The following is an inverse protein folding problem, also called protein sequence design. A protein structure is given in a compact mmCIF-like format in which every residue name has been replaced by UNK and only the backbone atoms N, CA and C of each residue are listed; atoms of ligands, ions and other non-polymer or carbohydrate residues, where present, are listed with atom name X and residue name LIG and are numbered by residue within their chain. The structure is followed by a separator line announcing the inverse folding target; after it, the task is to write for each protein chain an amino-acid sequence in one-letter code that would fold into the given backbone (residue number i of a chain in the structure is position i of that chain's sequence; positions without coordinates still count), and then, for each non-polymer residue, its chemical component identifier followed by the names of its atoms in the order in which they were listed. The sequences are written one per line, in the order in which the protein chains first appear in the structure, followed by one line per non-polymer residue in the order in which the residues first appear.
data_IF_551186941930
#
_entry.id   IF_551186941930
#
_cell.length_a   1.000
_cell.length_b   1.000
_cell.length_c   1.000
_cell.angle_alpha   90.00
_cell.angle_beta   90.00
_cell.angle_gamma   90.00
#
_symmetry.space_group_name_H-M   'P 1'
#
loop_
_entity.id
_entity.type
_entity.pdbx_description
1 polymer ?
#
# COMPACT_ATOMS: atom_id res chain seq x y z
N UNK A 1 10.31 -13.28 -2.21
CA UNK A 1 10.39 -11.92 -2.41
C UNK A 1 8.66 -11.19 -1.86
N UNK A 2 8.32 -10.52 -0.86
CA UNK A 2 7.44 -10.36 -0.13
C UNK A 2 6.51 -9.12 -1.65
N UNK A 3 5.36 -9.27 -1.95
CA UNK A 3 4.78 -8.26 -3.11
C UNK A 3 4.04 -7.20 -1.99
N UNK A 4 3.86 -7.44 -0.35
CA UNK A 4 3.65 -6.76 0.44
C UNK A 4 4.44 -5.47 0.53
N UNK A 5 5.81 -5.80 0.59
CA UNK A 5 7.06 -4.72 0.58
C UNK A 5 7.41 -4.24 -0.38
N UNK A 6 6.70 -4.85 -1.74
CA UNK A 6 7.74 -4.05 -3.12
C UNK A 6 6.26 -2.57 -2.96
N UNK A 7 4.95 -3.14 -2.53
CA UNK A 7 3.78 -2.43 -2.65
C UNK A 7 4.12 -0.72 -1.50
N UNK A 8 5.03 -1.25 -0.30
CA UNK A 8 4.61 -0.67 0.82
C UNK A 8 6.41 0.01 0.43
N UNK A 9 7.14 -0.38 0.04
CA UNK A 9 8.23 0.71 -0.67
C UNK A 9 7.89 1.66 -1.53
N UNK A 10 7.31 1.36 -2.44
CA UNK A 10 6.52 2.31 -3.30
C UNK A 10 5.55 3.38 -2.93
N UNK A 11 5.10 2.71 -1.91
CA UNK A 11 4.10 3.49 -1.11
C UNK A 11 4.99 4.84 -0.42
N UNK A 12 5.62 4.35 0.29
CA UNK A 12 6.75 5.32 1.16
C UNK A 12 7.37 6.56 0.17
N UNK A 13 7.96 6.06 -0.97
CA UNK A 13 8.27 6.66 -1.93
C UNK A 13 7.30 8.13 -2.54
N UNK A 14 6.33 7.13 -2.66
CA UNK A 14 4.65 8.54 -2.74
C UNK A 14 4.59 9.24 -2.00
N UNK A 15 4.75 8.67 -1.02
CA UNK A 15 4.43 9.87 0.16
C UNK A 15 5.65 10.79 0.55
N UNK A 16 7.13 10.36 0.00
CA UNK A 16 8.06 11.89 0.03
C UNK A 16 7.71 12.43 -1.06
N UNK A 17 7.09 11.83 -2.42
CA UNK A 17 7.01 12.83 -3.85
C UNK A 17 6.11 13.83 -3.26
N UNK A 18 4.98 13.22 -2.94
CA UNK A 18 3.62 14.22 -2.56
C UNK A 18 4.24 15.40 -1.39
N UNK A 19 5.07 15.18 -0.57
CA UNK A 19 5.83 15.76 0.80
C UNK A 19 7.06 16.39 -0.13
N UNK A 20 7.70 16.21 -1.17
CA UNK A 20 8.24 17.48 -1.89
C UNK A 20 7.56 18.20 -2.52
N UNK A 21 6.67 17.63 -3.45
CA UNK A 21 5.86 18.88 -4.50
C UNK A 21 4.80 19.93 -3.22
N UNK A 22 4.49 19.91 -1.88
CA UNK A 22 3.89 20.51 -1.58
C UNK A 22 4.66 21.51 -0.57
N UNK A 23 5.94 21.12 -0.43
CA UNK A 23 6.45 21.63 0.87
C UNK A 23 8.02 22.50 0.20
N UNK A 24 8.35 22.14 -1.03
CA UNK A 24 9.32 22.21 -1.59
C UNK A 24 11.04 22.30 -1.05
N UNK A 25 10.37 21.48 0.61
CA UNK A 25 11.54 21.15 1.39
C UNK A 25 11.55 19.71 1.77
N UNK A 26 13.32 19.41 1.67
CA UNK A 26 13.95 18.06 1.84
C UNK A 26 13.82 17.25 3.62
N UNK A 27 12.96 17.61 4.42
CA UNK A 27 12.54 16.79 5.39
C UNK A 27 11.65 15.66 5.51
N UNK A 28 11.26 15.04 4.19
CA UNK A 28 11.02 13.86 3.85
C UNK A 28 11.74 12.75 4.08
N UNK A 29 12.96 12.87 3.01
CA UNK A 29 13.81 12.26 2.44
C UNK A 29 14.82 12.21 3.81
N UNK A 30 15.19 13.49 4.02
CA UNK A 30 15.95 13.30 5.29
C UNK A 30 15.52 12.41 6.47
N UNK A 31 14.29 12.41 6.85
CA UNK A 31 13.62 11.74 7.86
C UNK A 31 13.31 10.14 7.81
N UNK A 32 13.10 10.10 6.26
CA UNK A 32 13.06 8.40 5.93
C UNK A 32 14.45 7.83 5.99
N UNK A 33 15.18 8.45 5.52
CA UNK A 33 16.96 8.23 5.88
C UNK A 33 17.00 8.19 7.01
N UNK A 34 17.02 8.87 7.76
CA UNK A 34 16.78 8.84 9.83
C UNK A 34 15.78 7.60 9.84
N UNK A 35 14.86 7.18 9.64
CA UNK A 35 14.47 6.06 10.02
C UNK A 35 15.35 4.64 9.39
N UNK A 36 15.04 4.59 8.35
CA UNK A 36 16.31 3.87 7.99
C UNK A 36 17.51 3.49 8.49
N UNK A 37 18.18 4.59 8.79
CA UNK A 37 19.44 4.27 9.60
C UNK A 37 19.20 4.00 11.14
N UNK A 38 18.05 4.76 11.89
CA UNK A 38 18.15 3.80 13.10
C UNK A 38 17.72 2.49 13.22
N UNK A 39 16.26 1.97 11.74
CA UNK A 39 16.26 0.43 11.95
C UNK A 39 17.71 -0.18 11.67
N UNK A 40 18.18 0.26 10.65
CA UNK A 40 19.38 -0.77 9.99
C UNK A 40 20.70 -0.48 11.17
N UNK A 41 20.75 0.76 12.26
CA UNK A 41 21.29 0.85 12.95
C UNK A 41 21.32 -0.44 14.44
N UNK A 42 19.99 -0.85 14.00
CA UNK A 42 19.75 -1.58 15.69
C UNK A 42 19.36 -2.93 15.65
N UNK A 43 20.36 -3.42 13.86
CA UNK A 43 20.13 -5.04 14.05
C UNK A 43 22.02 -5.03 13.04
N UNK A 44 22.60 -6.05 14.46
CA UNK A 44 23.94 -6.50 14.21
C UNK A 44 24.58 -6.40 12.21
N UNK A 45 25.10 -6.01 11.66
CA UNK A 45 25.43 -6.36 10.13
C UNK A 45 26.57 -5.18 9.69
N UNK A 46 27.39 -5.37 8.83
CA UNK A 46 28.10 -4.52 8.00
C UNK A 46 27.10 -3.22 8.15
N UNK A 47 27.49 -2.15 8.11
CA UNK A 47 26.75 -0.85 7.89
C UNK A 47 26.30 -0.80 6.24
N UNK A 48 25.03 -0.53 5.51
CA UNK A 48 24.75 -0.29 4.41
C UNK A 48 25.29 0.82 4.04
N UNK A 49 26.47 0.40 3.14
CA UNK A 49 27.25 1.34 2.88
C UNK A 49 26.67 3.09 1.86
N UNK A 50 26.22 3.10 0.93
CA UNK A 50 25.67 4.05 0.46
C UNK A 50 23.70 4.13 0.31
N UNK A 51 22.89 4.47 1.41
CA UNK A 51 21.99 3.95 2.14
C UNK A 51 21.01 4.50 0.57
N UNK A 52 21.39 6.17 0.15
CA UNK A 52 20.42 6.78 -1.10
C UNK A 52 20.91 6.01 -2.12
N UNK A 53 21.65 5.41 -2.85
CA UNK A 53 22.23 4.85 -3.73
C UNK A 53 21.77 3.15 -3.45
N UNK A 54 21.24 2.69 -2.60
CA UNK A 54 20.36 1.43 -2.48
C UNK A 54 19.08 1.59 -2.35
N UNK A 55 18.58 2.88 -1.72
CA UNK A 55 17.03 2.98 -2.03
C UNK A 55 16.87 3.10 -3.29
N UNK A 56 17.34 4.32 -3.78
CA UNK A 56 17.38 4.67 -5.25
C UNK A 56 17.36 3.51 -6.20
N UNK A 57 18.37 2.28 -5.96
CA UNK A 57 18.18 0.99 -6.72
C UNK A 57 17.12 0.55 -6.52
N UNK A 58 16.68 -0.23 -5.44
CA UNK A 58 15.49 -0.48 -5.68
C UNK A 58 14.60 0.46 -6.14
N UNK A 59 13.83 1.52 -5.75
CA UNK A 59 13.04 1.72 -6.09
C UNK A 59 13.40 1.96 -7.87
N UNK A 60 14.29 1.88 -8.31
CA UNK A 60 14.41 2.24 -9.83
C UNK A 60 13.62 0.53 -9.98
N UNK A 61 14.48 -0.37 -9.58
CA UNK A 61 13.80 -1.75 -10.02
C UNK A 61 12.04 -1.32 -9.93
N UNK A 62 11.58 -1.42 -9.05
CA UNK A 62 10.38 -1.57 -8.67
C UNK A 62 9.15 -0.40 -9.59
N UNK A 63 9.87 0.53 -9.72
CA UNK A 63 9.24 1.55 -10.92
C UNK A 63 9.44 1.18 -11.96
N UNK A 64 10.84 0.58 -12.71
CA UNK A 64 10.56 -0.13 -14.35
C UNK A 64 10.69 -1.46 -14.52
N UNK A 65 9.98 -2.21 -13.20
CA UNK A 65 9.85 -3.68 -13.54
C UNK A 65 11.38 -4.31 -14.15
N UNK A 66 12.23 -3.86 -14.21
CA UNK A 66 13.46 -4.71 -14.89
C UNK A 66 13.70 -5.52 -14.22
N UNK A 67 14.36 -6.91 -14.06
CA UNK A 67 15.21 -7.58 -13.66
C UNK A 67 16.64 -7.20 -12.50
N UNK A 68 16.54 -7.72 -11.44
CA UNK A 68 17.57 -7.13 -10.77
C UNK A 68 19.27 -7.06 -10.85
N UNK A 69 20.14 -8.24 -12.05
CA UNK A 69 20.47 -8.33 -12.74
C UNK A 69 21.50 -7.00 -13.42
N UNK A 70 19.96 -6.60 -14.26
CA UNK A 70 20.17 -5.38 -15.11
C UNK A 70 19.86 -3.55 -14.18
N UNK A 71 20.28 -3.94 -12.80
CA UNK A 71 20.63 -2.79 -12.10
C UNK A 71 21.43 -1.90 -12.69
N UNK A 72 21.49 -0.48 -12.85
CA UNK A 72 22.31 0.11 -13.22
C UNK A 72 23.40 0.37 -12.04
N UNK A 73 24.67 0.36 -12.47
CA UNK A 73 25.90 0.27 -11.48
C UNK A 73 26.34 1.36 -10.78
N UNK A 74 25.62 2.76 -11.11
CA UNK A 74 25.41 4.04 -10.37
C UNK A 74 24.62 3.69 -9.03
N UNK A 75 23.81 2.94 -8.88
CA UNK A 75 22.90 2.17 -7.75
C UNK A 75 23.81 0.90 -6.84
N UNK A 76 24.77 0.94 -7.64
CA UNK A 76 25.78 -0.05 -6.67
C UNK A 76 25.41 -1.52 -7.20
N UNK A 77 26.30 -2.51 -6.79
CA UNK A 77 26.36 -3.74 -7.60
C UNK A 77 24.69 -4.27 -7.37
N UNK A 78 24.38 -4.76 -8.08
CA UNK A 78 22.67 -5.47 -7.77
C UNK A 78 22.49 -6.43 -6.55
N UNK A 79 23.62 -7.34 -6.75
CA UNK A 79 23.54 -8.50 -5.44
C UNK A 79 23.60 -7.59 -4.16
N UNK A 80 24.06 -6.63 -4.20
CA UNK A 80 24.14 -5.99 -2.24
C UNK A 80 22.87 -5.50 -2.39
N UNK A 81 22.27 -4.78 -3.29
CA UNK A 81 21.43 -4.24 -3.53
C UNK A 81 19.80 -4.94 -3.24
N UNK A 82 19.85 -6.23 -3.72
CA UNK A 82 18.87 -6.99 -3.27
C UNK A 82 18.74 -7.42 -2.48
N UNK A 83 20.07 -7.87 -2.09
CA UNK A 83 20.24 -8.62 0.01
C UNK A 83 19.78 -7.48 0.55
N UNK A 84 20.33 -6.54 0.16
CA UNK A 84 19.77 -5.71 1.31
C UNK A 84 17.88 -5.41 1.39
N UNK A 85 17.34 -5.49 0.06
CA UNK A 85 16.11 -4.92 0.07
C UNK A 85 15.47 -6.59 0.69
N UNK A 86 16.07 -7.59 0.34
CA UNK A 86 15.25 -8.69 0.85
C UNK A 86 15.57 -8.87 2.12
N UNK A 87 16.53 -8.44 3.26
CA UNK A 87 16.97 -8.93 4.41
C UNK A 87 15.43 -7.60 4.87
N UNK A 88 15.17 -6.28 4.34
CA UNK A 88 14.36 -5.23 5.16
C UNK A 88 12.77 -5.54 4.96
N UNK A 89 12.46 -6.44 3.70
CA UNK A 89 11.39 -7.58 3.39
C UNK A 89 11.15 -8.24 4.98
N UNK A 90 12.26 -9.00 5.37
CA UNK A 90 12.38 -10.53 6.06
C UNK A 90 12.19 -9.46 7.54
N UNK A 91 12.95 -8.39 7.88
CA UNK A 91 12.61 -8.06 9.25
C UNK A 91 11.12 -7.03 9.43
N UNK A 92 10.24 -6.17 8.70
CA UNK A 92 8.98 -5.67 8.78
C UNK A 92 9.43 -4.26 8.77
N UNK A 93 10.75 -3.91 8.82
CA UNK A 93 11.09 -2.12 8.44
C UNK A 93 9.79 -1.48 7.50
N UNK A 94 10.25 -2.06 6.12
CA UNK A 94 8.56 -0.82 5.67
C UNK A 94 7.12 -0.76 6.32
N UNK A 95 6.51 -1.75 6.95
CA UNK A 95 5.71 -1.36 7.93
C UNK A 95 5.55 -0.32 8.82
N UNK A 96 7.17 -0.68 9.38
CA UNK A 96 7.55 0.17 10.59
C UNK A 96 7.33 1.88 10.07
N UNK A 97 8.13 2.00 9.46
CA UNK A 97 8.87 2.82 8.55
C UNK A 97 6.97 3.71 7.78
N UNK A 98 6.01 2.92 6.91
CA UNK A 98 4.93 3.44 6.71
C UNK A 98 4.22 3.98 7.76
N UNK A 99 3.99 2.83 9.27
CA UNK A 99 3.41 3.64 10.42
C UNK A 99 3.88 4.79 11.02
N UNK A 100 5.28 5.03 11.07
CA UNK A 100 5.65 6.64 11.32
C UNK A 100 5.35 7.49 10.88
N UNK A 101 5.17 7.33 9.21
CA UNK A 101 4.99 8.43 8.66
C UNK A 101 3.12 8.62 8.76
N UNK A 102 2.56 7.83 8.83
CA UNK A 102 1.36 8.05 8.93
C UNK A 102 0.84 8.41 10.33
N UNK A 103 0.92 8.28 11.41
CA UNK A 103 1.09 9.33 12.83
C UNK A 103 1.56 10.54 12.54
N UNK A 104 2.44 11.19 11.60
CA UNK A 104 2.82 12.51 11.46
C UNK A 104 1.72 13.00 11.43
N UNK A 105 0.83 12.69 10.24
CA UNK A 105 -0.05 13.98 9.42
C UNK A 105 -1.69 13.68 9.97
N UNK A 106 -1.82 13.33 11.29
CA UNK A 106 -3.06 13.41 11.84
C UNK A 106 -3.94 14.30 11.38
N UNK A 107 -3.82 15.54 10.73
CA UNK A 107 -3.94 16.60 10.46
C UNK A 107 -5.36 16.19 9.48
N UNK A 108 -4.59 15.15 8.78
CA UNK A 108 -5.60 15.20 7.25
C UNK A 108 -6.99 13.61 7.30
N UNK A 109 -6.45 13.26 8.71
CA UNK A 109 -7.47 12.33 8.75
C UNK A 109 -8.92 12.46 9.03
N UNK A 110 -9.54 13.55 8.91
CA UNK A 110 -10.88 13.17 8.71
C UNK A 110 -11.53 13.11 8.42
N UNK A 111 -11.10 12.60 7.09
CA UNK A 111 -11.85 11.64 5.90
C UNK A 111 -10.58 10.38 5.33
N UNK A 112 -11.00 9.20 5.42
CA UNK A 112 -9.86 8.05 5.10
C UNK A 112 -11.46 7.27 3.63
N UNK A 113 -10.54 7.33 2.93
CA UNK A 113 -10.68 6.28 1.47
C UNK A 113 -10.52 5.27 1.17
N UNK A 114 -11.73 4.24 1.14
CA UNK A 114 -10.93 2.70 1.19
C UNK A 114 -11.51 2.47 -0.06
N UNK A 115 -10.78 1.67 -1.09
CA UNK A 115 -10.59 1.22 -2.47
C UNK A 115 -9.52 0.07 -3.00
N UNK A 116 -10.03 -0.76 -3.47
CA UNK A 116 -9.21 -2.33 -3.31
C UNK A 116 -9.22 -1.99 -5.35
N UNK A 117 -8.08 -2.75 -5.76
CA UNK A 117 -7.34 -2.67 -7.15
C UNK A 117 -6.78 -4.15 -7.37
N UNK A 118 -7.36 -4.55 -8.57
CA UNK A 118 -6.19 -6.26 -8.45
C UNK A 118 -4.80 -5.36 -8.79
N UNK A 119 -3.78 -5.95 -8.68
CA UNK A 119 -2.74 -6.54 -9.39
C UNK A 119 -2.53 -7.77 -9.89
N UNK A 120 -2.03 -7.85 -11.56
CA UNK A 120 -2.12 -8.90 -12.55
C UNK A 120 -0.38 -9.87 -11.75
N UNK A 121 -1.15 -11.02 -11.46
CA UNK A 121 0.36 -11.93 -11.70
C UNK A 121 0.86 -12.56 -12.56
N UNK A 122 2.44 -12.11 -12.85
CA UNK A 122 2.57 -12.45 -14.12
C UNK A 122 3.26 -14.00 -13.72
N UNK A 123 3.24 -15.03 -14.63
CA UNK A 123 3.49 -16.54 -14.41
C UNK A 123 4.43 -16.63 -13.22
N UNK A 124 6.08 -15.95 -13.16
CA UNK A 124 7.18 -15.93 -12.17
C UNK A 124 6.57 -15.91 -11.31
N UNK A 125 5.29 -15.23 -10.58
CA UNK A 125 5.01 -15.50 -9.69
C UNK A 125 4.29 -16.48 -9.07
N UNK A 126 3.73 -17.24 -10.20
CA UNK A 126 3.21 -18.81 -9.40
C UNK A 126 4.07 -19.43 -9.42
N UNK A 127 5.53 -19.31 -9.90
CA UNK A 127 6.59 -20.14 -9.50
C UNK A 127 6.90 -21.00 -7.85
N UNK A 128 6.23 -20.38 -6.92
CA UNK A 128 6.46 -20.95 -5.53
C UNK A 128 6.02 -22.64 -5.20
N UNK A 129 6.45 -23.08 -3.95
CA UNK A 129 6.22 -24.84 -3.96
C UNK A 129 4.87 -24.09 -2.87
N UNK A 130 5.18 -22.84 -2.30
CA UNK A 130 2.91 -22.32 -1.59
C UNK A 130 1.94 -22.63 -2.31
N UNK A 131 1.06 -22.60 -1.60
CA UNK A 131 -0.16 -23.03 -2.56
C UNK A 131 -0.59 -21.57 -2.92
N UNK A 132 -1.89 -21.46 -3.55
CA UNK A 132 -2.54 -20.18 -4.24
C UNK A 132 -3.04 -19.24 -2.40
N UNK A 133 -3.26 -19.55 -1.53
CA UNK A 133 -3.51 -19.08 -0.75
C UNK A 133 -2.81 -17.93 0.31
N UNK A 134 -1.70 -19.03 0.61
CA UNK A 134 -0.27 -18.77 1.27
C UNK A 134 0.40 -17.76 0.35
N UNK A 135 0.21 -17.52 -1.18
CA UNK A 135 1.00 -16.92 -1.77
C UNK A 135 -0.21 -15.52 -1.88
N UNK A 136 -0.96 -15.52 -1.64
CA UNK A 136 -2.25 -14.49 -1.56
C UNK A 136 -2.35 -14.52 -3.48
N UNK A 137 -2.52 -15.01 -3.98
CA UNK A 137 -2.98 -15.29 -5.34
C UNK A 137 -4.51 -15.65 -5.71
N UNK A 138 -5.11 -15.43 -6.36
CA UNK A 138 -6.29 -15.78 -6.64
C UNK A 138 -6.68 -15.58 -8.14
N UNK A 139 -7.89 -16.68 -8.24
CA UNK A 139 -7.94 -16.95 -10.52
C UNK A 139 -9.47 -15.87 -10.06
N UNK A 140 -9.23 -15.26 -11.02
CA UNK A 140 -10.74 -14.39 -11.84
C UNK A 140 -10.70 -14.59 -13.17
N UNK A 141 -11.73 -13.79 -13.76
CA UNK A 141 -12.16 -14.01 -14.99
C UNK A 141 -10.98 -12.86 -15.95
N UNK A 142 -10.31 -12.42 -15.30
CA UNK A 142 -8.28 -11.68 -15.90
C UNK A 142 -7.53 -12.82 -15.50
N UNK A 143 -7.39 -13.62 -15.05
CA UNK A 143 -6.68 -14.39 -15.48
C UNK A 143 -6.04 -14.95 -13.63
N UNK A 144 -4.61 -15.11 -13.14
CA UNK A 144 -4.47 -15.07 -11.36
C UNK A 144 -3.97 -13.31 -11.10
N UNK A 145 -4.47 -13.02 -9.86
CA UNK A 145 -4.76 -12.18 -9.47
C UNK A 145 -4.21 -11.88 -7.83
N UNK A 146 -3.53 -11.03 -7.84
CA UNK A 146 -3.92 -10.36 -5.72
C UNK A 146 -4.78 -9.23 -5.94
N UNK A 147 -4.93 -8.90 -4.88
CA UNK A 147 -6.12 -7.62 -4.72
C UNK A 147 -5.09 -6.83 -3.37
N UNK A 148 -5.19 -5.76 -4.05
CA UNK A 148 -4.47 -4.75 -3.01
C UNK A 148 -5.46 -3.83 -2.47
N UNK A 149 -6.16 -3.69 -0.90
CA UNK A 149 -6.94 -3.15 -0.77
C UNK A 149 -6.19 -1.69 0.27
N UNK A 150 -6.60 -0.52 0.00
CA UNK A 150 -6.00 0.62 0.79
C UNK A 150 -7.20 1.43 1.21
N UNK A 151 -6.21 2.21 2.04
CA UNK A 151 -7.39 3.41 3.00
C UNK A 151 -6.61 4.82 2.54
N UNK A 152 -6.61 5.53 2.01
CA UNK A 152 -5.87 6.92 1.93
C UNK A 152 -6.94 8.31 2.66
N UNK A 153 -6.07 8.79 3.04
CA UNK A 153 -6.22 10.09 3.64
C UNK A 153 -6.32 11.48 2.59
N UNK A 154 -7.39 12.64 3.34
CA UNK A 154 -7.29 13.71 1.74
C UNK A 154 -6.21 14.25 1.62
N UNK A 155 -4.88 14.06 1.50
CA UNK A 155 -3.83 14.28 1.25
C UNK A 155 -3.36 13.06 0.07
N UNK A 156 -4.41 12.16 -0.07
CA UNK A 156 -3.34 11.52 -1.17
C UNK A 156 -2.70 10.03 -0.71
N UNK A 157 -2.43 10.15 0.66
CA UNK A 157 -1.42 9.36 1.22
C UNK A 157 -2.02 8.38 1.76
N UNK A 158 -1.72 6.69 1.54
CA UNK A 158 -1.51 5.96 2.36
C UNK A 158 -1.43 5.77 3.31
N UNK A 159 -2.36 5.32 4.32
CA UNK A 159 -2.90 4.97 5.63
C UNK A 159 -2.63 3.88 6.06
N UNK A 160 -3.14 2.90 5.61
CA UNK A 160 -3.65 1.41 5.79
C UNK A 160 -3.35 0.36 4.75
N UNK A 161 -2.69 -0.80 4.40
CA UNK A 161 -2.69 -1.33 2.77
C UNK A 161 -2.78 -3.05 3.06
N UNK A 162 -3.69 -3.64 2.74
CA UNK A 162 -3.86 -5.20 2.77
C UNK A 162 -3.86 -5.93 1.46
N UNK A 163 -2.76 -6.92 1.31
CA UNK A 163 -2.41 -8.21 0.11
C UNK A 163 -3.89 -9.27 0.37
N UNK A 164 -4.80 -9.33 -0.40
CA UNK A 164 -5.48 -10.47 -0.07
C UNK A 164 -5.62 -11.14 -1.64
N UNK A 165 -5.94 -12.51 -1.74
CA UNK A 165 -6.38 -13.55 -2.90
C UNK A 165 -7.33 -12.38 -3.54
N UNK A 166 -7.05 -12.60 -5.01
CA UNK A 166 -7.87 -11.64 -6.57
C UNK A 166 -9.03 -12.10 -6.32
N UNK A 167 -9.12 -13.63 -5.53
CA UNK A 167 -10.87 -14.10 -5.50
C UNK A 167 -11.74 -13.67 -4.44
N UNK A 168 -10.86 -13.40 -3.29
CA UNK A 168 -11.22 -12.59 -2.30
C UNK A 168 -12.58 -11.34 -2.14
N UNK A 169 -13.82 -12.03 -1.14
CA UNK A 169 -14.34 -10.51 -1.36
C UNK A 169 -13.93 -9.11 -0.96
N UNK A 170 -14.52 -8.29 -1.51
CA UNK A 170 -13.82 -7.15 -0.80
C UNK A 170 -13.99 -6.69 0.25
N UNK A 171 -15.08 -6.91 0.80
CA UNK A 171 -15.99 -6.87 1.74
C UNK A 171 -15.10 -7.08 2.82
N UNK A 172 -14.28 -8.39 3.16
CA UNK A 172 -13.14 -9.35 4.14
C UNK A 172 -12.62 -8.39 4.39
N UNK A 173 -11.49 -7.47 3.44
CA UNK A 173 -10.33 -7.38 3.01
C UNK A 173 -10.56 -5.34 3.55
N UNK A 174 -12.04 -4.77 3.59
CA UNK A 174 -12.30 -3.75 3.64
C UNK A 174 -12.15 -3.75 5.61
N UNK A 175 -12.69 -4.39 6.32
CA UNK A 175 -12.45 -4.65 8.10
C UNK A 175 -10.68 -4.79 8.15
N UNK A 176 -10.07 -5.47 7.32
CA UNK A 176 -8.47 -5.50 7.83
C UNK A 176 -7.85 -4.04 7.34
N UNK A 177 -8.27 -3.77 6.64
CA UNK A 177 -7.57 -2.39 6.05
C UNK A 177 -8.00 -1.35 7.15
N UNK A 178 -9.19 -1.05 7.40
CA UNK A 178 -9.72 0.11 8.23
C UNK A 178 -8.59 0.02 9.51
N UNK A 179 -7.94 1.28 9.73
CA UNK A 179 -7.35 1.67 11.01
C UNK A 179 -8.21 1.17 12.19
N UNK A 180 -7.92 0.79 13.03
CA UNK A 180 -8.57 0.39 14.46
C UNK A 180 -9.13 1.60 15.30
N UNK A 181 -8.78 2.74 14.99
CA UNK A 181 -9.25 4.12 15.57
C UNK A 181 -9.88 5.09 14.45
N UNK A 182 -11.24 4.80 14.10
CA UNK A 182 -12.14 6.05 13.27
C UNK A 182 -12.65 7.08 14.39
N UNK A 183 -12.46 7.15 15.24
CA UNK A 183 -13.17 8.41 15.98
C UNK A 183 -13.23 9.58 15.09
N UNK A 184 -14.27 10.19 15.21
CA UNK A 184 -14.92 11.63 14.33
C UNK A 184 -14.03 11.49 12.94
N UNK A 185 -14.03 10.32 12.22
CA UNK A 185 -13.28 10.38 10.63
C UNK A 185 -14.63 9.92 9.84
N UNK A 186 -14.93 10.56 8.77
CA UNK A 186 -15.52 10.03 7.62
C UNK A 186 -15.35 8.79 6.83
N UNK A 187 -15.39 7.86 6.49
CA UNK A 187 -14.69 6.46 6.05
C UNK A 187 -16.13 6.40 4.68
N UNK A 188 -15.32 6.61 3.64
CA UNK A 188 -15.77 6.63 2.12
C UNK A 188 -15.04 5.37 1.67
N UNK A 189 -16.07 5.23 0.74
CA UNK A 189 -16.11 3.64 -0.20
C UNK A 189 -17.11 3.35 -1.06
N UNK A 190 -16.56 2.65 -2.35
CA UNK A 190 -17.77 2.15 -3.27
C UNK A 190 -18.94 1.86 -2.67
N UNK A 191 -19.76 2.04 -3.43
CA UNK A 191 -21.34 0.76 -2.96
C UNK A 191 -21.08 -0.25 -3.25
N UNK A 192 -19.64 -1.08 -3.76
CA UNK A 192 -19.61 -2.58 -3.54
C UNK A 192 -19.10 -2.92 -2.08
N UNK A 193 -18.79 -1.85 -1.55
CA UNK A 193 -18.85 -2.13 0.04
C UNK A 193 -19.91 -1.78 0.75
N UNK A 194 -20.78 -1.82 0.31
CA UNK A 194 -22.14 -1.42 1.16
C UNK A 194 -22.65 -3.06 1.49
N UNK A 195 -21.99 -3.17 3.05
CA UNK A 195 -22.40 -4.29 3.92
C UNK A 195 -22.84 -3.73 5.48
N UNK A 196 -23.83 -4.51 6.32
CA UNK A 196 -23.94 -3.83 7.27
C UNK A 196 -22.72 -4.12 8.42
N UNK A 197 -21.63 -5.16 8.10
CA UNK A 197 -20.52 -5.99 8.98
C UNK A 197 -20.06 -4.34 8.66
N UNK A 198 -19.78 -3.73 7.60
CA UNK A 198 -18.80 -2.89 7.12
C UNK A 198 -19.05 -1.75 7.84
N UNK A 199 -20.20 -1.41 8.03
CA UNK A 199 -20.81 -0.25 8.55
C UNK A 199 -21.02 -0.42 9.96
N UNK A 200 -21.43 -1.40 10.48
CA UNK A 200 -21.28 -2.02 12.25
C UNK A 200 -19.86 -1.50 12.20
N UNK A 201 -18.85 -2.30 11.60
CA UNK A 201 -17.98 -1.98 12.25
C UNK A 201 -17.15 -0.56 12.22
N UNK A 202 -17.44 0.09 11.51
CA UNK A 202 -17.13 1.63 11.01
C UNK A 202 -17.38 2.65 12.25
N UNK A 203 -18.77 2.75 12.56
CA UNK A 203 -19.98 3.16 13.87
C UNK A 203 -19.09 2.57 15.40
N UNK A 204 -18.88 1.24 15.05
CA UNK A 204 -18.06 1.03 16.39
C UNK A 204 -16.82 1.42 16.91
N UNK A 205 -15.71 1.85 16.16
CA UNK A 205 -14.85 2.12 15.96
C UNK A 205 -14.76 3.98 16.16
N UNK A 206 -16.17 4.58 15.78
CA UNK A 206 -16.28 5.96 15.92
C UNK A 206 -16.24 6.51 14.77
N UNK A 207 -16.30 5.84 13.44
CA UNK A 207 -16.60 6.66 12.45
C UNK A 207 -17.81 6.48 11.82
N UNK A 208 -18.09 7.35 11.07
CA UNK A 208 -19.03 8.35 9.93
C UNK A 208 -19.31 7.35 8.71
N UNK A 209 -20.13 6.57 8.53
CA UNK A 209 -20.15 6.19 6.71
C UNK A 209 -20.86 6.64 5.76
N UNK A 210 -19.71 6.97 4.91
CA UNK A 210 -20.40 7.47 3.57
C UNK A 210 -19.76 6.69 2.73
N UNK A 211 -20.71 5.58 2.71
CA UNK A 211 -20.89 4.96 1.15
C UNK A 211 -22.36 4.97 0.80
N UNK A 212 -22.73 4.86 -0.22
CA UNK A 212 -23.41 4.61 -1.34
C UNK A 212 -23.77 3.59 -1.01
N UNK A 213 -25.81 3.66 -0.74
CA UNK A 213 -26.37 2.01 -0.60
C UNK A 213 -26.55 1.50 -1.44
N UNK A 214 -26.69 -0.15 -1.63
CA UNK A 214 -26.96 -1.14 -2.65
C UNK A 214 -27.85 -0.61 -3.18
N UNK A 215 -28.62 -0.75 -4.01
CA UNK A 215 -29.98 -0.60 -4.61
C UNK A 215 -31.15 -1.91 -4.08
N UNK A 216 -30.33 -3.14 -3.92
CA UNK A 216 -31.23 -4.34 -3.56
C UNK A 216 -31.19 -4.13 -1.83
N UNK A 217 -30.74 -2.69 -1.22
CA UNK A 217 -31.09 -2.34 0.48
C UNK A 217 -32.19 -2.73 0.87
N UNK A 218 -32.96 -3.48 1.92
CA UNK A 218 -34.63 -3.10 2.28
C UNK A 218 -34.58 -2.10 3.09
N UNK A 219 -33.32 -1.26 3.67
CA UNK A 219 -33.21 -0.21 4.58
C UNK A 219 -32.79 0.89 3.37
N UNK A 220 -33.18 1.97 3.50
CA UNK A 220 -32.56 3.31 2.19
C UNK A 220 -31.79 4.31 3.31
N UNK A 221 -30.82 4.14 3.43
CA UNK A 221 -29.52 4.91 4.08
C UNK A 221 -29.12 6.21 3.57
N UNK A 222 -29.17 7.32 3.90
CA UNK A 222 -28.50 8.50 3.52
C UNK A 222 -27.25 8.92 3.51
N UNK A 223 -26.55 9.17 2.88
CA UNK A 223 -25.38 9.64 2.79
C UNK A 223 -25.19 10.92 2.08
N UNK A 224 -24.00 11.58 2.54
CA UNK A 224 -23.37 12.75 2.02
C UNK A 224 -22.46 12.35 0.44
N UNK A 225 -23.39 13.11 -0.84
CA UNK A 225 -22.98 12.87 -2.00
C UNK A 225 -21.63 13.75 -2.26
N UNK A 226 -22.02 14.80 -1.76
CA UNK A 226 -20.46 15.32 -2.11
C UNK A 226 -19.51 15.18 -1.29
N UNK A 227 -19.56 14.93 0.15
CA UNK A 227 -18.08 14.32 0.67
C UNK A 227 -18.08 12.88 0.34
N UNK A 228 -19.18 12.30 -0.14
CA UNK A 228 -18.73 10.82 -1.00
C UNK A 228 -17.89 11.35 -2.52
N UNK A 229 -17.63 12.40 -3.12
CA UNK A 229 -17.19 12.75 -4.01
C UNK A 229 -15.65 12.59 -4.08
N UNK A 230 -15.29 12.81 -2.58
CA UNK A 230 -13.86 12.95 -2.71
C UNK A 230 -13.10 11.24 -2.52
N UNK A 231 -13.48 10.34 -2.99
CA UNK A 231 -13.60 8.88 -3.26
C UNK A 231 -12.57 9.15 -4.59
N UNK A 232 -11.98 10.29 -5.24
CA UNK A 232 -11.79 10.37 -6.57
C UNK A 232 -10.22 10.06 -6.13
N UNK A 233 -9.77 10.64 -4.63
CA UNK A 233 -8.40 10.43 -4.08
C UNK A 233 -8.17 9.14 -4.53
N UNK A 234 -8.55 8.35 -3.68
CA UNK A 234 -8.55 7.11 -3.21
C UNK A 234 -8.01 6.64 -4.92
N UNK A 235 -9.22 6.88 -5.77
CA UNK A 235 -8.67 6.33 -7.99
C UNK A 235 -7.77 7.00 -7.88
N UNK A 236 -7.34 8.03 -7.39
CA UNK A 236 -6.23 8.88 -8.34
C UNK A 236 -4.69 8.30 -7.60
N UNK A 237 -5.18 7.98 -6.40
CA UNK A 237 -4.13 7.21 -5.60
C UNK A 237 -3.61 6.04 -6.51
N UNK A 238 -4.25 5.24 -6.48
CA UNK A 238 -4.28 4.09 -6.82
C UNK A 238 -4.32 4.00 -8.74
N UNK A 239 -4.23 4.40 -9.65
CA UNK A 239 -3.85 5.42 -10.95
C UNK A 239 -2.34 5.38 -10.48
N UNK A 240 -1.84 6.45 -9.85
CA UNK A 240 -0.56 6.83 -9.67
C UNK A 240 0.23 5.60 -8.75
N UNK A 241 -0.03 4.62 -8.03
CA UNK A 241 0.56 3.69 -7.56
C UNK A 241 0.64 2.74 -9.00
N UNK A 242 -0.17 2.35 -9.42
CA UNK A 242 -0.12 1.73 -10.43
C UNK A 242 1.03 2.32 -11.38
N UNK A 243 1.04 3.13 -11.81
CA UNK A 243 2.22 3.61 -12.77
C UNK A 243 3.51 2.84 -13.14
N UNK A 244 4.11 1.74 -11.53
CA UNK A 244 5.07 1.40 -11.04
C UNK A 244 4.89 -0.02 -11.68
N UNK A 245 5.30 -0.45 -12.43
CA UNK A 245 5.25 -1.66 -13.21
C UNK A 245 5.41 -3.03 -12.37
N UNK A 246 5.89 -3.05 -10.96
CA UNK A 246 5.65 -3.98 -9.95
C UNK A 246 4.64 -3.96 -9.34
N UNK A 247 3.76 -2.83 -9.42
CA UNK A 247 2.69 -2.70 -8.81
C UNK A 247 1.31 -3.13 -10.17
N UNK A 248 1.67 -2.79 -10.76
CA UNK A 248 0.72 -3.10 -12.43
C UNK A 248 0.70 -4.64 -12.57
N UNK A 249 1.80 -4.92 -12.47
CA UNK A 249 2.10 -6.65 -12.54
C UNK A 249 3.24 -6.90 -11.36
N UNK A 250 2.56 -8.12 -10.54
CA UNK A 250 3.07 -8.88 -9.54
C UNK A 250 4.18 -9.79 -10.45
N UNK A 251 5.67 -9.81 -9.99
CA UNK A 251 6.78 -11.10 -10.40
C UNK A 251 7.06 -11.95 -8.95
N UNK A 252 6.85 -11.37 -7.47
CA UNK A 252 6.98 -11.61 -6.07
C UNK A 252 6.17 -12.83 -6.34
N UNK A 253 7.35 -13.90 -6.04
CA UNK A 253 6.26 -15.59 -5.29
C UNK A 253 5.65 -15.71 -3.85
N UNK A 254 5.67 -14.79 -3.38
CA UNK A 254 5.53 -14.58 -2.19
C UNK A 254 4.43 -13.33 -1.72
N UNK A 255 3.50 -13.07 -0.60
CA UNK A 255 2.81 -12.27 -0.39
C UNK A 255 3.60 -11.19 -0.04
#
# INVERSE_FOLDING_TARGET
MLQRDVVLSLFIRDNIQVERNASRSSRGAEKINNLYRTEVGSHRGRPVGNLDATLNGIWWILCTGSIWNQLPERYGKWNSVWRCFRRWCGSGMWGWILQNLTEQHSDYEIALMLDGSHIKAHQDASRSPLDSEQQKLGKTKGGRNTKLSAVVNLAGRAVSLVLVPGNEHDSVSAIETLPKNLKAKFVLADKAYDANRIRSHIESAGGFCVIPPKANRKETISYDKEIGRLRRIVENFFCRIKSYRRVATRYEQLP
#
